data_IF_777812500669
#
_entry.id   IF_777812500669
#
_cell.length_a   1.000
_cell.length_b   1.000
_cell.length_c   1.000
_cell.angle_alpha   90.00
_cell.angle_beta   90.00
_cell.angle_gamma   90.00
#
_symmetry.space_group_name_H-M   'P 1'
#
loop_
_entity.id
_entity.type
_entity.pdbx_description
1 polymer ?
#
# COMPACT_ATOMS: atom_id res chain seq x y z
N UNK A 1 -13.51 17.86 3.62
CA UNK A 1 -14.71 17.16 3.88
C UNK A 1 -15.45 16.37 3.04
N UNK A 2 -15.01 14.90 2.82
CA UNK A 2 -16.20 14.00 2.52
C UNK A 2 -17.80 14.11 3.16
N UNK A 3 -18.70 13.83 2.64
CA UNK A 3 -20.12 13.92 3.43
C UNK A 3 -19.99 12.86 4.15
N UNK A 4 -21.03 12.64 4.86
CA UNK A 4 -20.78 11.29 5.82
C UNK A 4 -21.78 10.32 5.07
N UNK A 5 -21.75 8.85 4.95
CA UNK A 5 -22.48 8.12 4.21
C UNK A 5 -23.54 7.62 4.57
N UNK A 6 -24.59 7.92 3.79
CA UNK A 6 -26.09 7.93 4.32
C UNK A 6 -25.88 5.70 4.12
N UNK A 7 -27.18 5.54 5.12
CA UNK A 7 -27.60 4.32 5.38
C UNK A 7 -27.68 3.26 4.19
N UNK A 8 -28.28 3.68 2.99
CA UNK A 8 -27.92 2.81 1.73
C UNK A 8 -26.29 2.58 1.73
N UNK A 9 -25.80 3.62 1.02
CA UNK A 9 -24.51 3.68 0.83
C UNK A 9 -23.24 2.62 1.82
N UNK A 10 -23.62 3.00 3.10
CA UNK A 10 -23.13 2.52 4.23
C UNK A 10 -23.52 0.54 4.01
N UNK A 11 -24.67 0.23 3.23
CA UNK A 11 -25.30 -1.25 3.21
C UNK A 11 -24.37 -1.84 1.99
N UNK A 12 -24.38 -0.76 0.92
CA UNK A 12 -23.69 -1.11 -0.16
C UNK A 12 -22.06 -1.65 0.00
N UNK A 13 -21.57 -0.77 0.88
CA UNK A 13 -20.05 -0.77 1.36
C UNK A 13 -19.88 -1.77 1.71
N UNK A 14 -20.91 -2.16 3.26
CA UNK A 14 -20.55 -3.65 3.92
C UNK A 14 -20.63 -5.03 3.04
N UNK A 15 -21.71 -5.05 2.09
CA UNK A 15 -21.66 -5.93 0.92
C UNK A 15 -20.63 -5.85 0.26
N UNK A 16 -20.03 -5.29 -0.18
CA UNK A 16 -18.52 -5.33 -1.25
C UNK A 16 -17.32 -5.69 -0.26
N UNK A 17 -17.19 -4.68 0.95
CA UNK A 17 -16.50 -5.46 1.82
C UNK A 17 -16.58 -7.10 2.35
N UNK A 18 -17.78 -7.62 2.56
CA UNK A 18 -17.87 -8.95 2.84
C UNK A 18 -17.76 -9.80 1.50
N UNK A 19 -17.96 -8.99 0.06
CA UNK A 19 -17.58 -10.29 -0.96
C UNK A 19 -15.81 -10.28 -1.05
N UNK A 20 -15.28 -8.82 -0.99
CA UNK A 20 -14.16 -8.89 -0.63
C UNK A 20 -13.59 -9.69 -0.04
N UNK A 21 -13.67 -9.94 1.07
CA UNK A 21 -13.10 -10.52 2.26
C UNK A 21 -13.06 -12.07 1.74
N UNK A 22 -14.11 -13.00 1.08
CA UNK A 22 -14.56 -13.56 0.47
C UNK A 22 -13.03 -13.82 -0.34
N UNK A 23 -13.82 -13.36 -1.58
CA UNK A 23 -12.05 -13.20 -2.29
C UNK A 23 -11.00 -12.96 -2.04
N UNK A 24 -10.68 -12.52 -0.55
CA UNK A 24 -9.24 -12.47 -0.04
C UNK A 24 -8.91 -13.98 0.29
N UNK A 25 -10.11 -14.47 1.08
CA UNK A 25 -9.42 -15.45 1.87
C UNK A 25 -10.11 -16.78 1.29
N UNK A 26 -11.49 -17.30 1.17
CA UNK A 26 -12.10 -18.41 0.53
C UNK A 26 -11.54 -18.62 -0.83
N UNK A 27 -11.86 -18.01 -1.64
CA UNK A 27 -12.17 -17.65 -2.91
C UNK A 27 -10.39 -17.28 -3.56
N UNK A 28 -9.36 -17.40 -2.72
CA UNK A 28 -7.55 -16.55 -3.48
C UNK A 28 -7.32 -17.68 -4.36
N UNK A 29 -7.49 -18.63 -4.65
CA UNK A 29 -7.01 -19.52 -5.63
C UNK A 29 -7.57 -19.40 -6.85
N UNK A 30 -8.95 -18.59 -7.02
CA UNK A 30 -9.61 -18.58 -8.43
C UNK A 30 -9.81 -17.07 -8.02
N UNK A 31 -9.73 -16.24 -7.16
CA UNK A 31 -9.67 -14.68 -7.49
C UNK A 31 -8.68 -14.06 -9.07
N UNK A 32 -9.48 -13.15 -9.34
CA UNK A 32 -9.00 -12.83 -10.54
C UNK A 32 -7.61 -11.48 -10.27
N UNK A 33 -6.76 -11.22 -10.61
CA UNK A 33 -5.00 -10.69 -10.45
C UNK A 33 -6.04 -9.30 -10.47
N UNK A 34 -6.71 -8.95 -11.42
CA UNK A 34 -7.23 -7.67 -11.66
C UNK A 34 -8.59 -7.15 -11.05
N UNK A 35 -8.62 -7.68 -9.56
CA UNK A 35 -10.35 -7.69 -8.78
C UNK A 35 -10.45 -6.49 -8.66
N UNK A 36 -9.20 -5.33 -8.47
CA UNK A 36 -9.93 -3.80 -8.09
C UNK A 36 -10.32 -3.55 -9.02
N UNK A 37 -10.19 -3.73 -10.44
CA UNK A 37 -10.77 -3.11 -11.59
C UNK A 37 -12.70 -2.96 -10.98
N UNK A 38 -13.14 -3.80 -10.54
CA UNK A 38 -14.62 -3.67 -9.80
C UNK A 38 -14.49 -2.28 -8.56
N UNK A 39 -14.91 -1.47 -8.95
CA UNK A 39 -15.69 0.04 -8.33
C UNK A 39 -15.78 -0.55 -7.25
N UNK A 40 -16.60 -1.45 -6.77
CA UNK A 40 -17.59 -1.71 -5.22
C UNK A 40 -16.33 -2.26 -4.52
N UNK A 41 -15.34 -3.14 -5.09
CA UNK A 41 -14.23 -3.70 -4.62
C UNK A 41 -13.31 -2.38 -3.91
N UNK A 42 -12.82 -2.33 -4.81
CA UNK A 42 -12.00 -1.12 -4.77
C UNK A 42 -12.29 0.06 -3.59
N UNK A 43 -13.79 0.84 -3.72
CA UNK A 43 -14.18 1.07 -2.61
C UNK A 43 -14.03 0.65 -1.14
N UNK A 44 -14.47 -0.74 -1.57
CA UNK A 44 -14.19 -1.48 0.25
C UNK A 44 -12.86 -2.02 0.56
N UNK A 45 -12.15 -1.76 -0.84
CA UNK A 45 -10.43 -1.83 0.09
C UNK A 45 -10.13 -0.89 0.67
N UNK A 46 -10.10 0.48 0.00
CA UNK A 46 -10.19 2.43 0.54
C UNK A 46 -10.78 2.04 1.74
N UNK A 47 -11.51 1.42 2.01
CA UNK A 47 -12.49 2.09 2.94
C UNK A 47 -12.21 1.67 4.51
N UNK A 48 -11.96 0.01 4.18
CA UNK A 48 -11.81 -1.11 5.09
C UNK A 48 -10.15 -1.37 5.13
N UNK A 49 -10.02 -2.56 4.28
CA UNK A 49 -8.58 -2.87 4.27
C UNK A 49 -7.51 -2.10 3.99
N UNK A 50 -7.27 -0.93 2.95
CA UNK A 50 -6.10 0.11 3.37
C UNK A 50 -6.01 0.32 4.65
N UNK A 51 -6.65 1.07 5.67
CA UNK A 51 -6.63 1.79 6.64
C UNK A 51 -6.45 1.00 7.92
N UNK A 52 -6.47 -0.57 7.87
CA UNK A 52 -6.42 -2.22 8.70
C UNK A 52 -4.63 -1.95 8.09
N UNK A 53 -4.30 -2.79 6.64
CA UNK A 53 -3.02 -3.03 6.69
C UNK A 53 -2.23 -1.74 6.74
N UNK A 54 -2.24 -0.70 6.76
CA UNK A 54 -1.26 0.36 6.80
C UNK A 54 -0.38 0.16 8.37
N UNK A 55 -1.46 -0.41 9.35
CA UNK A 55 -1.16 -0.57 10.70
C UNK A 55 -0.50 -1.64 10.79
N UNK A 56 -0.54 -2.66 10.17
CA UNK A 56 -0.19 -3.81 10.03
C UNK A 56 1.67 -3.88 9.38
N UNK A 57 2.11 -3.13 8.69
CA UNK A 57 3.36 -2.61 8.41
C UNK A 57 3.73 -1.81 9.83
N UNK A 58 3.16 -0.64 10.18
CA UNK A 58 3.33 0.13 11.15
C UNK A 58 4.00 -0.09 12.33
N UNK A 59 3.43 -1.33 12.49
CA UNK A 59 3.67 -2.31 14.24
C UNK A 59 5.01 -2.84 14.45
N UNK A 60 5.25 -3.52 13.31
CA UNK A 60 6.79 -4.68 13.15
C UNK A 60 8.10 -3.20 13.21
N UNK A 61 7.26 -2.24 12.45
CA UNK A 61 8.45 -1.04 12.00
C UNK A 61 8.67 -0.37 13.33
N UNK A 62 7.92 0.06 14.40
CA UNK A 62 7.98 0.57 15.31
C UNK A 62 8.57 -0.29 16.47
N UNK A 63 8.09 -1.81 16.27
CA UNK A 63 9.62 -2.62 17.64
C UNK A 63 10.58 -2.72 16.76
N UNK A 64 10.55 -2.59 15.18
CA UNK A 64 12.33 -2.94 14.84
C UNK A 64 12.77 -1.28 15.43
N UNK A 65 12.38 -0.18 15.21
CA UNK A 65 13.08 1.10 15.85
C UNK A 65 13.13 1.18 17.03
N UNK A 66 12.20 0.16 18.17
CA UNK A 66 12.80 0.53 19.06
C UNK A 66 13.74 -0.68 20.06
N UNK A 67 13.76 -1.22 18.88
CA UNK A 67 15.33 -2.32 19.26
C UNK A 67 16.42 -1.99 18.94
N UNK A 68 16.63 -1.22 17.51
CA UNK A 68 17.59 -0.83 17.01
C UNK A 68 17.99 0.31 17.08
N UNK A 69 18.89 1.03 17.66
CA UNK A 69 19.83 2.53 17.56
C UNK A 69 19.61 3.20 16.06
N UNK A 70 19.74 2.38 15.62
CA UNK A 70 20.44 2.34 13.91
C UNK A 70 20.23 1.58 13.20
N UNK A 71 18.52 1.05 12.66
CA UNK A 71 18.41 0.30 11.78
C UNK A 71 17.79 1.56 10.77
N UNK A 72 17.21 2.94 10.72
CA UNK A 72 16.78 3.75 10.65
C UNK A 72 18.09 4.97 10.65
N UNK A 73 19.64 4.38 10.24
CA UNK A 73 20.36 5.34 9.94
C UNK A 73 20.12 6.83 8.92
N UNK A 74 21.00 7.66 8.63
CA UNK A 74 20.78 8.79 7.89
C UNK A 74 20.57 8.82 6.59
N UNK A 75 21.22 7.63 6.19
CA UNK A 75 20.85 7.14 4.70
C UNK A 75 19.42 6.93 4.12
N UNK A 76 19.83 6.61 2.54
CA UNK A 76 17.93 6.18 2.12
C UNK A 76 17.75 5.27 2.37
N UNK A 77 16.41 4.97 2.96
CA UNK A 77 15.44 3.95 3.22
C UNK A 77 14.92 3.29 2.05
N UNK A 78 15.38 2.17 1.25
CA UNK A 78 15.03 1.20 0.24
C UNK A 78 14.23 0.27 0.66
N UNK A 79 12.94 0.44 -0.01
CA UNK A 79 12.17 -0.89 0.40
C UNK A 79 11.25 -0.96 -1.28
N UNK A 80 11.46 -2.36 -1.19
CA UNK A 80 11.38 -3.44 -2.73
C UNK A 80 9.93 -4.01 -2.05
N UNK A 81 8.88 -3.81 -3.11
CA UNK A 81 7.79 -4.51 -2.93
C UNK A 81 6.79 -5.56 -4.04
N UNK A 82 7.51 -6.38 -3.89
CA UNK A 82 6.98 -7.70 -4.93
C UNK A 82 5.51 -7.90 -4.66
N UNK A 83 4.70 -8.02 -5.72
CA UNK A 83 3.39 -7.94 -5.77
C UNK A 83 2.42 -6.58 -4.72
N UNK A 84 2.89 -5.59 -5.08
CA UNK A 84 2.69 -4.40 -4.13
C UNK A 84 0.86 -4.26 -4.39
N UNK A 85 0.35 -4.46 -5.01
CA UNK A 85 -1.14 -4.34 -5.56
C UNK A 85 -1.02 -2.59 -5.27
N UNK A 86 -1.81 -2.16 -4.68
CA UNK A 86 -2.36 -0.79 -5.09
C UNK A 86 -0.91 -0.12 -3.67
N UNK A 87 0.38 -0.35 -3.57
CA UNK A 87 0.84 0.23 -2.39
C UNK A 87 0.38 0.34 -1.29
N UNK A 88 -0.28 -0.78 -0.54
CA UNK A 88 -0.44 -0.74 0.89
C UNK A 88 0.90 -0.68 1.80
N UNK A 89 1.42 -1.86 1.63
CA UNK A 89 2.57 -1.74 2.41
C UNK A 89 3.69 -0.54 2.75
N UNK A 90 4.16 -0.02 1.25
CA UNK A 90 5.14 1.26 1.28
C UNK A 90 4.54 2.36 1.75
N UNK A 91 2.82 2.56 1.43
CA UNK A 91 2.07 3.67 2.07
C UNK A 91 1.91 3.47 3.79
N UNK A 92 2.43 2.27 4.13
CA UNK A 92 2.04 2.19 5.75
C UNK A 92 3.86 2.16 6.51
N UNK A 93 4.48 2.15 5.79
CA UNK A 93 6.04 2.19 5.95
C UNK A 93 6.31 4.54 5.91
N UNK A 94 5.50 5.02 4.71
CA UNK A 94 5.04 6.49 4.74
C UNK A 94 4.73 7.16 6.02
N UNK A 95 3.72 6.64 6.11
CA UNK A 95 2.47 7.46 7.45
C UNK A 95 3.40 6.62 9.14
N UNK A 96 4.61 5.67 8.92
CA UNK A 96 5.16 5.38 10.25
C UNK A 96 5.86 6.46 9.78
N UNK A 97 7.19 6.77 9.14
CA UNK A 97 8.06 8.26 8.85
C UNK A 97 7.49 9.03 9.37
N UNK A 98 6.16 9.42 8.79
CA UNK A 98 5.78 10.80 8.94
C UNK A 98 5.09 11.14 10.53
N UNK A 99 4.62 9.79 11.32
CA UNK A 99 4.27 10.02 12.36
C UNK A 99 5.76 10.13 13.01
N UNK A 100 6.13 9.59 13.33
CA UNK A 100 7.74 9.85 13.91
C UNK A 100 8.68 10.61 13.58
N UNK A 101 8.10 11.72 13.26
CA UNK A 101 8.29 13.15 12.21
C UNK A 101 9.51 13.16 11.75
N UNK A 102 10.23 12.10 11.58
CA UNK A 102 11.93 11.57 10.81
C UNK A 102 11.71 11.97 9.69
N UNK A 103 12.59 13.35 9.33
CA UNK A 103 12.93 13.76 8.02
C UNK A 103 13.98 12.51 7.30
N UNK A 104 13.42 11.72 6.00
CA UNK A 104 13.95 10.82 5.56
C UNK A 104 13.68 10.56 4.43
N UNK A 105 14.87 10.11 3.08
CA UNK A 105 14.42 10.26 2.04
C UNK A 105 13.79 8.31 1.89
N UNK A 106 13.19 8.26 1.26
CA UNK A 106 12.42 6.71 1.12
C UNK A 106 12.54 6.72 -0.07
N UNK A 107 13.02 5.95 -0.89
CA UNK A 107 13.04 4.77 -2.52
C UNK A 107 12.44 3.83 -2.42
N UNK A 108 11.31 3.38 -3.25
CA UNK A 108 10.45 2.84 -2.97
C UNK A 108 10.37 2.34 -4.61
N UNK A 109 10.05 0.94 -4.66
CA UNK A 109 10.28 -0.01 -6.15
C UNK A 109 9.51 -0.85 -5.77
N UNK A 110 7.77 -0.43 -6.56
CA UNK A 110 6.93 -1.22 -6.49
C UNK A 110 6.78 -2.17 -7.36
N UNK A 111 6.19 -3.20 -7.47
CA UNK A 111 6.49 -4.21 -8.44
C UNK A 111 4.81 -4.93 -8.62
N UNK A 112 3.95 -5.16 -9.31
CA UNK A 112 2.91 -5.74 -9.83
C UNK A 112 2.85 -6.04 -11.05
N UNK A 113 1.68 -7.31 -11.39
CA UNK A 113 1.72 -7.80 -12.76
C UNK A 113 0.24 -6.86 -13.00
N UNK A 114 -0.35 -6.50 -12.47
CA UNK A 114 -1.56 -4.92 -12.54
C UNK A 114 -1.56 -3.69 -12.93
N UNK A 115 -1.67 -3.38 -13.89
CA UNK A 115 -1.30 -1.72 -14.45
C UNK A 115 -2.13 -0.92 -13.36
N UNK A 116 -3.20 -1.42 -12.87
CA UNK A 116 -4.60 -0.73 -12.59
C UNK A 116 -3.83 -0.23 -10.89
N UNK A 117 -3.37 -1.44 -10.50
CA UNK A 117 -2.90 -1.74 -8.96
C UNK A 117 -2.06 -0.79 -8.99
N UNK A 118 -0.45 -0.71 -10.03
CA UNK A 118 0.59 0.41 -9.74
C UNK A 118 0.00 1.95 -10.15
N UNK A 119 -1.07 2.17 -10.88
CA UNK A 119 -1.66 3.25 -11.12
C UNK A 119 -2.25 3.73 -9.57
N UNK A 120 -3.10 2.99 -9.42
CA UNK A 120 -3.53 3.38 -8.04
C UNK A 120 -2.09 3.60 -6.51
N UNK A 121 -1.45 2.84 -6.75
CA UNK A 121 -0.12 2.72 -6.05
C UNK A 121 0.19 4.38 -6.19
N UNK A 122 0.40 4.77 -7.45
CA UNK A 122 1.21 6.16 -7.72
C UNK A 122 0.07 7.11 -7.36
N UNK A 123 -1.06 6.66 -7.35
CA UNK A 123 -2.29 7.96 -7.17
C UNK A 123 -2.37 8.02 -5.66
N UNK A 124 -1.84 7.44 -4.65
CA UNK A 124 -1.79 7.33 -3.14
C UNK A 124 -0.07 7.55 -2.77
N UNK A 125 0.56 7.83 -3.64
CA UNK A 125 1.66 8.21 -3.27
C UNK A 125 1.76 9.88 -3.42
N UNK A 126 1.14 9.93 -4.49
CA UNK A 126 1.08 11.39 -4.41
C UNK A 126 -0.02 12.30 -3.79
N UNK A 127 -0.68 11.61 -3.66
CA UNK A 127 -1.72 12.53 -2.94
C UNK A 127 -0.82 12.09 -1.00
N UNK A 128 -0.42 11.52 -0.68
CA UNK A 128 0.62 11.20 0.96
C UNK A 128 1.69 12.81 0.46
N UNK A 129 2.34 12.50 -0.94
CA UNK A 129 3.24 13.72 -0.96
C UNK A 129 2.83 14.78 -0.57
N UNK A 130 1.57 15.53 -1.39
CA UNK A 130 1.32 16.48 -0.91
C UNK A 130 0.73 16.81 0.86
N UNK A 131 -0.02 15.95 1.63
CA UNK A 131 0.85 15.98 3.15
C UNK A 131 1.61 16.46 3.90
N UNK A 132 2.63 15.67 2.63
CA UNK A 132 3.48 15.74 4.17
C UNK A 132 5.23 16.08 3.44
N UNK A 133 6.30 16.29 4.47
CA UNK A 133 7.49 16.89 4.54
C UNK A 133 8.73 15.76 4.17
N UNK A 134 7.91 14.13 3.48
CA UNK A 134 9.28 13.14 3.41
C UNK A 134 9.34 13.44 1.87
N UNK A 135 10.88 13.06 1.72
CA UNK A 135 11.48 12.84 0.35
C UNK A 135 11.05 11.58 0.18
N UNK A 136 10.48 11.09 -1.41
CA UNK A 136 9.52 9.89 -1.29
C UNK A 136 10.07 10.13 -2.89
N UNK A 137 10.78 8.92 -3.72
CA UNK A 137 10.76 8.67 -4.88
C UNK A 137 10.36 7.08 -5.28
N UNK A 138 9.21 7.03 -5.80
CA UNK A 138 8.55 6.24 -6.64
C UNK A 138 8.83 5.86 -7.84
N UNK A 139 9.18 4.24 -7.73
CA UNK A 139 9.53 3.89 -9.25
C UNK A 139 8.95 2.49 -9.06
N UNK A 140 7.83 2.28 -10.15
CA UNK A 140 6.75 1.68 -10.59
C UNK A 140 7.19 0.52 -11.72
N UNK A 141 6.85 -1.01 -11.21
CA UNK A 141 7.87 -1.98 -12.68
C UNK A 141 6.19 -3.09 -12.99
N UNK A 142 5.79 -3.18 -13.97
CA UNK A 142 5.33 -4.30 -14.23
C UNK A 142 5.64 -5.67 -14.37
N UNK A 143 5.76 -6.18 -13.89
CA UNK A 143 6.10 -7.79 -14.03
C UNK A 143 5.60 -8.77 -12.67
N UNK A 144 5.65 -9.68 -13.44
CA UNK A 144 5.50 -11.29 -12.71
C UNK A 144 6.37 -11.22 -11.53
N UNK A 145 6.28 -11.97 -10.53
CA UNK A 145 7.89 -12.29 -9.72
C UNK A 145 8.35 -13.50 -10.52
N UNK A 146 8.18 -14.23 -11.36
CA UNK A 146 8.65 -15.49 -12.24
C UNK A 146 9.20 -14.50 -14.01
N UNK A 147 9.28 -13.35 -13.87
CA UNK A 147 9.72 -12.98 -14.72
C UNK A 147 10.92 -12.02 -14.31
N UNK A 148 11.32 -11.65 -13.20
CA UNK A 148 12.10 -10.96 -12.86
C UNK A 148 13.25 -12.09 -12.93
N UNK A 149 14.29 -11.85 -13.75
CA UNK A 149 15.59 -12.13 -13.54
C UNK A 149 16.86 -11.53 -12.80
N UNK A 150 16.41 -10.62 -12.15
CA UNK A 150 17.19 -10.18 -11.44
C UNK A 150 16.37 -9.05 -10.27
N UNK A 151 16.94 -8.60 -9.19
CA UNK A 151 16.06 -7.95 -8.12
C UNK A 151 16.38 -6.05 -8.54
N UNK A 152 15.41 -5.35 -8.90
CA UNK A 152 15.49 -3.97 -9.37
C UNK A 152 16.44 -3.63 -8.56
N UNK A 153 17.42 -2.59 -8.93
CA UNK A 153 18.18 -2.07 -8.17
C UNK A 153 16.89 -0.59 -7.73
N UNK A 154 17.45 -0.53 -6.13
CA UNK A 154 16.56 0.68 -5.85
C UNK A 154 17.38 1.63 -5.81
N UNK A 155 17.73 2.46 -6.39
CA UNK A 155 18.35 3.97 -6.96
C UNK A 155 17.63 5.00 -6.04
#
# INVERSE_FOLDING_TARGET
MKHPLTHAQLKILAANVARLSKLLTRERASRPAAYLKDKGLREAYEAYYLPLNLRKIMMPLAELDLRSENLLGDDVFRILDLGCGPGTAPLGVLEFFAAAKKRRRLAVTAVDQVDDNLKMAEESFAAFKSRGNLDVTLNTIRSTIEQMRCLPETT
#
